data_IF_829668590623
#
_entry.id   IF_829668590623
#
_cell.length_a   1.000
_cell.length_b   1.000
_cell.length_c   1.000
_cell.angle_alpha   90.00
_cell.angle_beta   90.00
_cell.angle_gamma   90.00
#
_symmetry.space_group_name_H-M   'P 1'
#
loop_
_entity.id
_entity.type
_entity.pdbx_description
1 polymer ?
#
# COMPACT_ATOMS: atom_id res chain seq x y z
N UNK A 1 -6.13 28.49 17.37
CA UNK A 1 -4.53 27.20 17.05
C UNK A 1 -5.41 25.57 17.96
N UNK A 2 -6.06 24.95 17.07
CA UNK A 2 -5.96 23.49 17.96
C UNK A 2 -4.65 22.83 18.15
N UNK A 3 -4.14 22.82 19.34
CA UNK A 3 -2.84 22.70 19.75
C UNK A 3 -3.26 20.59 20.10
N UNK A 4 -3.34 20.21 19.53
CA UNK A 4 -3.90 18.34 19.83
C UNK A 4 -2.49 17.84 20.87
N UNK A 5 -2.73 17.42 21.99
CA UNK A 5 -1.92 16.62 22.89
C UNK A 5 -2.58 15.18 22.15
N UNK A 6 -1.08 14.81 21.57
CA UNK A 6 -1.17 13.35 21.07
C UNK A 6 -0.41 12.48 22.49
N UNK A 7 -1.29 12.07 23.10
CA UNK A 7 -0.79 11.29 24.19
C UNK A 7 -0.29 10.00 23.28
N UNK A 8 1.16 9.85 24.04
CA UNK A 8 2.60 8.76 22.99
C UNK A 8 1.61 7.58 23.87
N UNK A 9 1.16 6.44 22.68
CA UNK A 9 0.94 5.48 22.85
C UNK A 9 1.63 4.62 22.91
N UNK A 10 2.35 3.54 23.52
CA UNK A 10 3.08 2.39 23.42
C UNK A 10 2.84 2.08 21.97
N UNK A 11 3.80 1.38 20.91
CA UNK A 11 3.35 0.53 19.70
C UNK A 11 2.35 -0.46 19.57
N UNK A 12 1.73 -0.96 19.28
CA UNK A 12 0.72 -1.71 19.35
C UNK A 12 1.61 -2.96 17.86
N UNK A 13 1.33 -3.77 18.01
CA UNK A 13 1.64 -4.86 17.28
C UNK A 13 0.56 -4.40 15.93
N UNK A 14 1.27 -5.00 14.66
CA UNK A 14 0.68 -4.57 13.59
C UNK A 14 -0.28 -5.61 13.33
N UNK A 15 -1.75 -5.25 12.55
CA UNK A 15 -3.18 -6.04 12.41
C UNK A 15 -2.41 -7.52 11.59
N UNK A 16 -2.66 -8.38 11.48
CA UNK A 16 -2.86 -9.61 10.41
C UNK A 16 -2.98 -9.30 9.33
N UNK A 17 -2.03 -8.97 8.05
CA UNK A 17 -2.41 -8.88 6.97
C UNK A 17 -3.45 -9.49 6.37
N UNK A 18 -4.36 -8.72 5.62
CA UNK A 18 -5.11 -8.83 4.57
C UNK A 18 -4.31 -9.49 3.45
N UNK A 19 -5.08 -10.53 2.19
CA UNK A 19 -5.06 -10.77 0.89
C UNK A 19 -5.15 -9.47 -0.07
N UNK A 20 -5.31 -10.03 -1.13
CA UNK A 20 -5.89 -8.75 -2.29
C UNK A 20 -7.28 -8.82 -2.27
N UNK A 21 -7.76 -10.38 -2.19
CA UNK A 21 -9.22 -9.99 -2.33
C UNK A 21 -9.91 -9.58 -0.79
N UNK A 22 -8.84 -9.84 0.24
CA UNK A 22 -10.16 -9.61 1.90
C UNK A 22 -9.46 -8.12 1.34
N UNK A 23 -8.74 -6.97 0.74
CA UNK A 23 -8.87 -5.81 0.89
C UNK A 23 -9.99 -5.36 -0.10
N UNK A 24 -10.04 -6.08 -1.56
CA UNK A 24 -11.42 -5.72 -2.14
C UNK A 24 -13.06 -5.31 -1.65
N UNK A 25 -13.01 -6.62 -0.85
CA UNK A 25 -14.20 -6.88 -0.24
C UNK A 25 -14.43 -6.34 1.06
N UNK A 26 -13.28 -6.02 1.90
CA UNK A 26 -13.19 -5.02 2.49
C UNK A 26 -13.55 -3.08 2.13
N UNK A 27 -13.03 -3.15 0.90
CA UNK A 27 -13.17 -1.79 0.20
C UNK A 27 -14.44 -1.65 -0.26
N UNK A 28 -15.41 -2.37 -0.81
CA UNK A 28 -16.67 -2.80 -1.27
C UNK A 28 -17.64 -2.68 0.12
N UNK A 29 -17.09 -3.20 0.96
CA UNK A 29 -18.32 -3.12 2.41
C UNK A 29 -17.71 -1.69 3.09
N UNK A 30 -16.79 -0.83 2.25
CA UNK A 30 -16.79 0.46 3.08
C UNK A 30 -17.80 1.17 1.91
N UNK A 31 -17.81 1.18 1.08
CA UNK A 31 -18.06 2.12 -0.19
C UNK A 31 -19.67 1.68 0.41
N UNK A 32 -20.36 0.40 1.04
CA UNK A 32 -21.45 0.49 1.00
C UNK A 32 -21.84 1.45 1.97
N UNK A 33 -21.35 1.45 2.74
CA UNK A 33 -21.16 2.44 4.22
C UNK A 33 -21.31 3.92 3.85
N UNK A 34 -20.16 4.12 2.86
CA UNK A 34 -20.03 5.47 2.64
C UNK A 34 -19.70 5.54 1.34
N UNK A 35 -20.28 5.70 0.10
CA UNK A 35 -20.32 5.83 -0.91
C UNK A 35 -19.71 6.73 -1.86
N UNK A 36 -18.86 8.02 -0.53
CA UNK A 36 -18.29 8.82 -0.74
C UNK A 36 -16.54 8.50 -0.54
N UNK A 37 -16.23 7.35 0.25
CA UNK A 37 -15.20 7.02 0.26
C UNK A 37 -14.20 6.70 -0.64
N UNK A 38 -13.29 7.80 -1.06
CA UNK A 38 -12.21 7.25 -2.36
C UNK A 38 -11.32 6.68 -2.00
N UNK A 39 -10.84 6.37 -0.80
CA UNK A 39 -9.49 5.52 -0.44
C UNK A 39 -9.73 4.91 0.88
N UNK A 40 -9.65 3.19 0.47
CA UNK A 40 -9.14 2.67 2.23
C UNK A 40 -7.41 1.90 2.38
N UNK A 41 -6.79 2.01 3.32
CA UNK A 41 -5.79 2.02 3.56
C UNK A 41 -5.81 0.35 4.38
N UNK A 42 -4.81 -0.43 4.14
CA UNK A 42 -4.68 -1.87 4.58
C UNK A 42 -3.70 -2.33 4.25
N UNK A 43 -3.03 -3.26 5.64
CA UNK A 43 -2.17 -4.00 5.82
C UNK A 43 -1.94 -5.00 4.86
N UNK A 44 -1.09 -5.34 4.03
CA UNK A 44 -1.78 -6.39 3.18
C UNK A 44 -0.46 -7.28 3.24
N UNK A 45 -0.52 -8.75 2.58
CA UNK A 45 0.36 -9.54 2.62
C UNK A 45 -0.47 -11.16 2.26
N UNK A 46 0.09 -12.03 2.14
CA UNK A 46 2.03 -12.38 1.27
C UNK A 46 1.39 -11.34 -0.07
N UNK A 47 1.98 -10.46 -0.78
CA UNK A 47 1.99 -9.93 -2.19
C UNK A 47 3.22 -9.78 -2.68
N UNK A 48 3.29 -10.64 -3.77
CA UNK A 48 4.48 -10.16 -4.41
C UNK A 48 4.68 -9.03 -5.68
N UNK A 49 5.43 -8.05 -5.80
CA UNK A 49 5.47 -7.19 -6.83
C UNK A 49 6.32 -7.76 -8.04
N UNK A 50 5.50 -6.71 -8.81
CA UNK A 50 6.12 -7.11 -10.43
C UNK A 50 6.65 -5.75 -11.23
N UNK A 51 7.53 -5.75 -11.51
CA UNK A 51 8.23 -4.95 -12.92
C UNK A 51 7.55 -5.34 -13.93
N UNK A 52 7.22 -4.18 -14.81
CA UNK A 52 6.66 -3.98 -15.62
C UNK A 52 7.52 -4.94 -16.64
N UNK A 53 6.58 -5.58 -17.83
CA UNK A 53 7.58 -6.59 -18.62
C UNK A 53 8.16 -6.14 -19.81
N UNK A 54 6.95 -5.23 -19.93
CA UNK A 54 7.47 -3.88 -21.70
C UNK A 54 7.19 -2.53 -21.35
N UNK A 55 7.80 -1.63 -21.82
CA UNK A 55 7.43 -0.41 -21.55
C UNK A 55 6.35 -0.10 -22.06
N UNK A 56 6.15 1.06 -21.28
CA UNK A 56 4.65 1.28 -20.50
C UNK A 56 3.32 0.70 -20.25
N UNK A 57 3.79 -0.72 -19.76
CA UNK A 57 3.14 -1.87 -19.20
C UNK A 57 3.05 -1.16 -17.39
N UNK A 58 1.77 -1.16 -16.60
CA UNK A 58 2.06 -0.89 -15.45
C UNK A 58 2.67 -1.74 -14.22
N UNK A 59 3.40 -1.78 -13.14
CA UNK A 59 4.24 -2.47 -12.51
C UNK A 59 2.54 -2.73 -11.08
N UNK A 60 2.72 -4.14 -11.21
CA UNK A 60 1.60 -5.28 -10.50
C UNK A 60 1.93 -5.96 -9.27
N UNK A 61 0.89 -5.86 -8.03
CA UNK A 61 0.90 -6.40 -7.16
C UNK A 61 0.56 -7.41 -7.15
N UNK A 62 0.96 -8.86 -6.53
CA UNK A 62 0.17 -9.59 -7.33
C UNK A 62 0.33 -10.67 -6.22
N UNK A 63 -0.86 -11.86 -5.90
CA UNK A 63 -1.36 -12.99 -4.89
C UNK A 63 -1.15 -14.22 -5.72
N UNK A 64 -1.78 -15.11 -5.11
CA UNK A 64 -2.03 -16.74 -5.80
C UNK A 64 -3.45 -17.02 -6.74
N UNK A 65 -3.90 -15.90 -6.42
CA UNK A 65 -5.42 -15.56 -6.94
C UNK A 65 -5.89 -14.32 -7.89
N UNK A 66 -4.56 -13.56 -8.17
CA UNK A 66 -4.45 -12.27 -9.31
C UNK A 66 -3.76 -11.39 -8.86
N UNK A 67 -3.54 -10.35 -9.56
CA UNK A 67 -2.94 -9.24 -9.50
C UNK A 67 -3.66 -7.68 -9.66
N UNK A 68 -3.31 -6.54 -9.09
CA UNK A 68 -4.06 -5.57 -8.65
C UNK A 68 -2.76 -4.34 -9.71
N UNK A 69 -3.54 -3.32 -10.52
CA UNK A 69 -2.21 -2.49 -10.35
C UNK A 69 -1.17 -2.15 -8.99
N UNK A 70 -0.39 -1.64 -9.12
CA UNK A 70 0.72 -0.90 -8.41
C UNK A 70 1.09 0.93 -9.09
N UNK A 71 0.54 1.51 -8.09
CA UNK A 71 1.31 2.79 -8.46
C UNK A 71 1.60 3.16 -7.50
N UNK A 72 1.96 4.56 -7.21
CA UNK A 72 3.16 5.48 -6.20
C UNK A 72 4.55 6.21 -7.25
N UNK A 73 5.33 6.57 -6.71
CA UNK A 73 6.38 6.61 -7.16
C UNK A 73 6.99 5.97 -8.00
N UNK A 74 8.34 6.11 -8.39
CA UNK A 74 9.38 5.26 -8.82
C UNK A 74 10.48 4.48 -8.08
N UNK A 75 10.58 5.47 -7.00
CA UNK A 75 11.18 5.22 -5.78
C UNK A 75 10.38 3.98 -5.03
N UNK A 76 9.35 3.91 -4.64
CA UNK A 76 8.73 3.66 -3.58
C UNK A 76 8.54 2.05 -4.23
N UNK A 77 7.84 2.02 -5.54
CA UNK A 77 8.01 0.75 -6.35
C UNK A 77 9.24 0.06 -6.32
N UNK A 78 10.71 0.39 -6.65
CA UNK A 78 11.87 0.39 -6.89
C UNK A 78 12.27 -0.33 -5.46
N UNK A 79 12.09 0.27 -4.57
CA UNK A 79 12.09 0.30 -3.35
C UNK A 79 11.04 -0.71 -2.48
N UNK A 80 9.93 -1.16 -2.61
CA UNK A 80 9.25 -2.29 -2.79
C UNK A 80 10.17 -3.56 -3.38
N UNK A 81 10.21 -3.46 -4.21
CA UNK A 81 11.08 -4.47 -5.01
C UNK A 81 12.40 -4.99 -4.42
N UNK A 82 13.49 -3.92 -3.94
CA UNK A 82 14.61 -4.62 -3.30
C UNK A 82 14.50 -5.21 -1.84
N UNK A 83 13.19 -4.03 -1.34
CA UNK A 83 12.98 -4.83 -0.26
C UNK A 83 12.34 -6.50 -0.14
N UNK A 84 11.32 -6.90 -0.75
CA UNK A 84 10.90 -7.96 -1.44
C UNK A 84 11.89 -8.78 -1.97
N UNK A 85 12.80 -8.38 -2.58
CA UNK A 85 13.87 -9.24 -2.99
C UNK A 85 12.99 -10.49 -4.45
N UNK A 86 11.71 -9.86 -5.09
CA UNK A 86 11.02 -10.46 -5.65
C UNK A 86 9.90 -11.93 -4.80
N UNK A 87 9.99 -11.42 -3.67
CA UNK A 87 9.30 -12.80 -2.75
C UNK A 87 8.37 -12.23 -2.27
N UNK A 88 7.07 -13.06 -1.69
CA UNK A 88 5.92 -12.46 -1.37
C UNK A 88 6.66 -11.39 0.12
N UNK A 89 5.87 -10.10 0.18
CA UNK A 89 6.29 -9.64 0.98
C UNK A 89 4.96 -9.23 2.03
N UNK A 90 4.56 -8.59 2.88
CA UNK A 90 3.88 -7.81 3.38
C UNK A 90 4.00 -6.34 3.61
N UNK A 91 2.97 -5.47 3.45
CA UNK A 91 3.30 -3.74 3.00
C UNK A 91 1.85 -3.39 3.25
N UNK A 92 1.59 -1.79 3.76
CA UNK A 92 0.83 -1.27 3.66
C UNK A 92 0.19 -0.13 2.25
N UNK A 93 -0.70 -0.16 1.98
CA UNK A 93 -1.18 0.20 0.73
C UNK A 93 -2.55 0.92 1.07
N UNK A 94 -2.70 1.77 -0.06
CA UNK A 94 -4.14 2.26 0.03
C UNK A 94 -4.65 1.79 -1.30
N UNK A 95 -5.79 1.71 -1.39
CA UNK A 95 -6.61 1.15 -2.75
C UNK A 95 -7.66 2.47 -2.94
N UNK A 96 -7.39 3.04 -3.86
CA UNK A 96 -8.96 4.29 -4.23
C UNK A 96 -9.85 3.95 -5.56
N UNK A 97 -9.89 2.57 -5.65
CA UNK A 97 -10.56 1.64 -6.74
C UNK A 97 -9.51 1.51 -8.24
N UNK A 98 -8.38 1.62 -8.19
CA UNK A 98 -8.32 1.66 -9.42
C UNK A 98 -6.47 0.83 -9.02
N UNK A 99 -5.60 1.80 -8.22
CA UNK A 99 -4.60 1.45 -8.07
C UNK A 99 -3.80 1.01 -6.55
N UNK A 100 -3.29 -0.08 -6.25
CA UNK A 100 -2.83 0.20 -4.72
C UNK A 100 -1.46 1.37 -4.80
N UNK A 101 -1.88 2.52 -4.19
CA UNK A 101 -0.54 3.39 -3.35
C UNK A 101 0.08 2.55 -2.40
N UNK A 102 1.72 2.24 -2.35
CA UNK A 102 2.02 1.71 -1.20
C UNK A 102 2.33 3.07 -0.01
N UNK A 103 2.38 2.68 0.92
CA UNK A 103 2.82 3.82 1.99
C UNK A 103 3.85 3.42 2.88
N UNK A 104 3.89 2.01 3.38
CA UNK A 104 4.77 1.60 4.00
C UNK A 104 5.12 0.09 3.85
N UNK A 105 6.75 -0.39 3.83
CA UNK A 105 6.97 -1.71 3.44
C UNK A 105 6.90 -2.28 5.11
N UNK A 106 6.74 -3.26 5.60
CA UNK A 106 7.18 -3.76 6.39
C UNK A 106 8.33 -4.96 6.33
N UNK A 107 9.20 -5.00 7.49
CA UNK A 107 10.69 -5.32 7.67
C UNK A 107 10.76 -6.00 9.39
N UNK A 108 10.92 -7.03 9.20
CA UNK A 108 11.39 -7.50 11.07
C UNK A 108 10.85 -7.00 12.07
N UNK A 109 9.71 -6.40 11.98
CA UNK A 109 8.76 -5.85 13.05
C UNK A 109 8.25 -4.56 12.66
N UNK A 110 9.39 -4.11 12.12
CA UNK A 110 9.60 -2.12 11.74
C UNK A 110 8.77 -1.97 10.15
N UNK A 111 8.20 -1.08 10.19
CA UNK A 111 7.63 0.03 8.76
C UNK A 111 8.81 0.85 8.34
N UNK A 112 8.84 0.57 7.51
CA UNK A 112 9.79 1.54 6.79
C UNK A 112 8.65 2.48 5.32
N UNK A 113 8.95 3.56 5.63
CA UNK A 113 8.01 4.88 5.05
C UNK A 113 8.26 4.62 3.20
N UNK A 114 6.95 4.58 2.48
CA UNK A 114 7.57 4.77 0.95
C UNK A 114 6.88 6.04 0.94
N UNK A 115 7.87 7.17 0.49
CA UNK A 115 7.53 8.45 0.18
C UNK A 115 6.57 8.33 -0.53
N UNK A 116 5.58 9.62 -0.33
CA UNK A 116 4.64 10.26 -0.97
C UNK A 116 5.86 11.15 -1.66
N UNK A 117 4.60 11.83 -2.54
CA UNK A 117 5.17 12.85 -3.77
C UNK A 117 6.11 13.71 -3.60
N UNK A 118 7.14 13.91 -4.33
CA UNK A 118 7.60 15.00 -4.88
C UNK A 118 6.49 16.45 -5.00
N UNK A 119 6.69 17.23 -3.76
CA UNK A 119 6.05 18.59 -4.15
C UNK A 119 6.71 19.10 -5.64
N UNK A 120 5.58 18.74 -5.87
CA UNK A 120 6.27 19.95 -7.64
C UNK A 120 5.90 21.42 -7.00
N UNK A 121 7.30 21.72 -6.46
CA UNK A 121 7.15 23.37 -6.38
C UNK A 121 6.93 24.08 -7.54
N UNK A 122 6.75 23.40 -8.71
CA UNK A 122 6.75 24.48 -9.87
C UNK A 122 6.35 26.11 -9.46
N UNK A 123 7.58 27.30 -10.05
CA UNK A 123 7.38 27.93 -10.08
C UNK A 123 6.30 28.71 -10.61
#
# INVERSE_FOLDING_TARGET
VLAGEATRSAPAPLPAPVTLDGLLDAHGAALALNPWLERTAHHLGPVTVHPPTRDGDPWRAGDARGSLPLGGSDTARLTLLALGGGHPQTFTAEWDGQSLTPLCAGQDGALHPLDAPENDDGC
#
